data_IF_342696905231
#
_entry.id   IF_342696905231
#
_cell.length_a   1.000
_cell.length_b   1.000
_cell.length_c   1.000
_cell.angle_alpha   90.00
_cell.angle_beta   90.00
_cell.angle_gamma   90.00
#
_symmetry.space_group_name_H-M   'P 1'
#
loop_
_entity.id
_entity.type
_entity.pdbx_description
1 polymer ?
#
# COMPACT_ATOMS: atom_id res chain seq x y z
N UNK A 1 -10.41 10.63 32.35
CA UNK A 1 -9.49 11.05 30.93
C UNK A 1 -8.05 10.15 30.83
N UNK A 2 -8.27 9.86 30.14
CA UNK A 2 -6.96 8.87 29.48
C UNK A 2 -5.71 9.45 28.85
N UNK A 3 -5.14 9.90 29.46
CA UNK A 3 -3.56 10.57 29.17
C UNK A 3 -3.27 9.64 28.17
N UNK A 4 -3.38 10.04 27.06
CA UNK A 4 -2.98 8.95 25.51
C UNK A 4 -1.36 9.42 26.24
N UNK A 5 -0.60 8.02 25.41
CA UNK A 5 0.95 7.64 25.76
C UNK A 5 1.68 8.45 24.54
N UNK A 6 2.31 9.71 24.94
CA UNK A 6 2.39 10.74 24.09
C UNK A 6 3.26 9.99 23.02
N UNK A 7 4.46 8.40 23.66
CA UNK A 7 5.42 7.72 22.64
C UNK A 7 4.90 6.32 21.47
N UNK A 8 3.59 6.58 22.45
CA UNK A 8 3.43 4.97 21.79
C UNK A 8 3.41 5.16 19.92
N UNK A 9 3.13 5.91 18.83
CA UNK A 9 3.46 6.18 18.08
C UNK A 9 4.72 6.51 17.71
N UNK A 10 6.02 6.66 18.47
CA UNK A 10 7.23 6.48 18.26
C UNK A 10 7.70 5.20 18.44
N UNK A 11 7.28 4.84 19.43
CA UNK A 11 7.93 3.30 19.23
C UNK A 11 7.50 1.97 18.66
N UNK A 12 6.05 2.29 18.29
CA UNK A 12 5.70 1.57 16.94
C UNK A 12 6.32 1.64 15.68
N UNK A 13 7.12 2.92 15.83
CA UNK A 13 7.92 3.24 14.23
C UNK A 13 9.16 2.66 14.72
N UNK A 14 9.81 2.85 16.14
CA UNK A 14 11.17 2.29 15.91
C UNK A 14 10.88 0.67 15.83
N UNK A 15 10.33 0.09 16.56
CA UNK A 15 10.09 -1.24 16.37
C UNK A 15 9.70 -2.05 15.11
N UNK A 16 8.92 -1.30 14.38
CA UNK A 16 8.57 -1.63 13.05
C UNK A 16 9.75 -1.41 12.12
N UNK A 17 10.97 -0.30 12.30
CA UNK A 17 11.86 -0.21 11.52
C UNK A 17 13.03 -1.13 11.67
N UNK A 18 13.23 -1.56 13.24
CA UNK A 18 13.83 -2.23 13.30
C UNK A 18 13.97 -4.07 13.03
N UNK A 19 12.46 -4.16 12.86
CA UNK A 19 12.30 -5.45 12.36
C UNK A 19 12.07 -5.57 10.54
N UNK A 20 12.31 -4.44 9.93
CA UNK A 20 12.17 -4.01 8.73
C UNK A 20 13.16 -4.89 7.57
N UNK A 21 13.73 -4.71 8.02
CA UNK A 21 15.41 -5.63 7.20
C UNK A 21 16.10 -6.31 8.07
N UNK A 22 16.46 -7.80 8.72
CA UNK A 22 16.90 -8.48 9.28
C UNK A 22 18.70 -8.16 9.72
N UNK A 23 18.85 -7.90 8.13
CA UNK A 23 20.69 -7.37 7.78
C UNK A 23 20.67 -5.88 8.37
N UNK A 24 20.05 -5.33 8.17
CA UNK A 24 20.34 -4.17 9.31
C UNK A 24 20.50 -4.44 10.96
N UNK A 25 19.69 -4.69 11.34
CA UNK A 25 19.44 -5.73 12.62
C UNK A 25 20.77 -6.26 12.77
N UNK A 26 21.14 -6.84 11.99
CA UNK A 26 22.65 -7.57 12.18
C UNK A 26 23.96 -6.57 12.36
N UNK A 27 23.91 -5.74 11.18
CA UNK A 27 24.94 -4.28 11.06
C UNK A 27 24.91 -3.70 12.67
N UNK A 28 23.81 -3.69 12.77
CA UNK A 28 23.55 -2.69 13.98
C UNK A 28 24.59 -2.61 15.18
N UNK A 29 24.61 -3.78 15.17
CA UNK A 29 25.56 -4.60 16.07
C UNK A 29 26.86 -3.98 16.48
N UNK A 30 27.53 -3.42 15.40
CA UNK A 30 28.77 -3.20 15.61
C UNK A 30 29.26 -1.80 15.53
N UNK A 31 28.04 -0.58 15.64
CA UNK A 31 27.79 0.51 15.83
C UNK A 31 27.65 0.76 17.39
N UNK A 32 27.59 -0.10 18.63
CA UNK A 32 27.27 -0.66 19.63
C UNK A 32 29.11 -0.96 20.18
N UNK A 33 30.10 -1.19 19.45
CA UNK A 33 31.19 -1.50 19.84
C UNK A 33 32.10 -0.35 20.34
N UNK A 34 32.80 -0.83 21.38
CA UNK A 34 33.57 0.58 21.98
C UNK A 34 34.34 1.36 21.14
N UNK A 35 34.36 0.81 20.70
CA UNK A 35 35.68 1.80 19.46
C UNK A 35 34.52 2.94 18.48
N UNK A 36 33.17 2.32 18.22
CA UNK A 36 32.42 2.87 17.32
C UNK A 36 31.13 4.18 18.49
N UNK A 37 31.36 3.73 19.62
CA UNK A 37 30.11 3.80 20.47
C UNK A 37 29.68 5.61 20.11
N UNK A 38 30.73 6.00 20.38
CA UNK A 38 30.65 7.63 20.70
C UNK A 38 30.42 8.24 19.26
N UNK A 39 30.73 7.80 18.48
CA UNK A 39 31.03 8.44 17.05
C UNK A 39 29.55 8.25 16.48
N UNK A 40 29.15 7.10 17.07
CA UNK A 40 27.27 6.48 16.52
C UNK A 40 26.40 7.33 17.71
N UNK A 41 26.83 7.92 18.87
CA UNK A 41 25.67 8.45 19.79
C UNK A 41 25.90 9.96 18.92
N UNK A 42 26.96 10.39 18.56
CA UNK A 42 27.26 11.83 17.84
C UNK A 42 26.38 12.17 16.28
N UNK A 43 26.72 10.87 15.63
CA UNK A 43 25.72 10.92 14.43
C UNK A 43 24.45 10.62 14.93
N UNK A 44 23.89 9.82 15.98
CA UNK A 44 22.36 9.51 16.62
C UNK A 44 21.62 11.18 16.55
N UNK A 45 23.11 11.95 17.55
CA UNK A 45 22.68 13.31 18.09
C UNK A 45 21.94 14.21 17.00
N UNK A 46 23.08 14.01 15.80
CA UNK A 46 22.98 14.71 14.51
C UNK A 46 21.61 14.77 13.93
N UNK A 47 20.96 12.87 13.60
CA UNK A 47 20.04 12.47 12.79
C UNK A 47 18.66 13.30 13.60
N UNK A 48 18.71 12.82 15.10
CA UNK A 48 17.69 13.42 15.67
C UNK A 48 17.68 15.00 15.84
N UNK A 49 18.37 15.63 15.94
CA UNK A 49 18.05 16.93 15.38
C UNK A 49 17.73 17.46 14.08
N UNK A 50 18.08 16.55 13.10
CA UNK A 50 17.85 16.99 11.59
C UNK A 50 16.06 16.85 11.50
N UNK A 51 15.78 15.52 11.94
CA UNK A 51 14.68 14.92 11.32
C UNK A 51 13.51 15.83 12.12
N UNK A 52 12.22 15.52 11.66
CA UNK A 52 10.86 16.12 12.43
C UNK A 52 10.34 14.63 13.34
N UNK A 53 10.60 15.23 14.37
CA UNK A 53 10.17 14.60 14.95
C UNK A 53 9.08 15.18 16.65
N UNK A 54 8.37 14.39 17.28
CA UNK A 54 7.23 15.49 18.28
C UNK A 54 8.22 15.40 19.24
N UNK A 55 8.27 17.03 19.49
CA UNK A 55 9.13 17.80 20.36
C UNK A 55 9.26 17.08 21.82
N UNK A 56 8.22 16.30 22.67
CA UNK A 56 8.34 15.67 23.76
C UNK A 56 9.26 14.55 22.88
N UNK A 57 9.42 13.68 22.36
CA UNK A 57 10.15 12.83 22.16
C UNK A 57 11.75 13.40 21.81
N UNK A 58 11.50 14.45 20.73
CA UNK A 58 13.26 15.07 20.46
C UNK A 58 13.64 15.16 21.74
N UNK A 59 13.23 16.11 22.62
CA UNK A 59 13.81 16.77 23.88
C UNK A 59 14.25 15.30 24.79
N UNK A 60 13.68 14.04 25.02
CA UNK A 60 13.78 13.30 26.07
C UNK A 60 15.26 12.51 25.26
N UNK A 61 15.15 12.53 23.63
CA UNK A 61 16.09 12.09 23.48
C UNK A 61 17.87 12.78 23.21
N UNK A 62 17.64 14.34 23.19
CA UNK A 62 18.88 15.26 23.26
C UNK A 62 19.07 15.18 24.19
N UNK A 63 18.14 15.35 25.15
CA UNK A 63 18.45 14.84 27.01
C UNK A 63 19.42 13.59 27.05
N UNK A 64 18.94 12.60 26.90
CA UNK A 64 19.44 10.78 26.72
C UNK A 64 21.40 10.79 26.09
N UNK A 65 20.48 11.56 24.74
CA UNK A 65 22.16 11.56 24.68
C UNK A 65 23.14 12.72 24.18
N UNK A 66 22.60 13.98 24.28
CA UNK A 66 23.54 15.07 24.21
C UNK A 66 24.00 15.30 25.51
N UNK A 67 23.47 15.38 26.46
CA UNK A 67 23.10 16.40 27.80
C UNK A 67 23.96 15.24 28.50
N UNK A 68 23.60 13.96 28.55
CA UNK A 68 24.52 12.64 29.22
C UNK A 68 25.51 12.56 28.43
N UNK A 69 25.62 12.54 27.41
CA UNK A 69 26.91 11.94 26.89
C UNK A 69 27.77 10.61 27.33
N UNK A 70 26.78 9.50 26.82
CA UNK A 70 27.03 8.27 26.99
C UNK A 70 28.66 7.55 26.46
N UNK A 71 29.15 6.80 26.57
CA UNK A 71 30.40 6.54 26.19
C UNK A 71 30.60 4.73 25.93
N UNK A 72 29.60 4.08 26.50
CA UNK A 72 28.96 3.18 26.39
C UNK A 72 27.50 2.48 26.89
N UNK A 73 26.92 1.81 26.25
CA UNK A 73 25.76 0.76 26.53
C UNK A 73 24.93 0.75 27.82
N UNK A 74 26.31 0.68 28.93
CA UNK A 74 25.89 1.15 30.82
C UNK A 74 25.69 2.31 31.40
N UNK A 75 26.43 3.08 30.23
CA UNK A 75 25.69 4.54 30.84
C UNK A 75 24.71 4.79 30.60
N UNK A 76 23.70 4.20 29.75
CA UNK A 76 22.48 4.63 29.12
C UNK A 76 21.31 4.56 30.23
N UNK A 77 20.88 5.18 30.17
CA UNK A 77 19.14 5.41 31.84
C UNK A 77 17.82 4.33 30.74
N UNK A 78 18.19 3.28 31.22
CA UNK A 78 17.25 2.21 31.02
C UNK A 78 16.08 2.21 31.09
N UNK A 79 15.66 2.94 31.90
CA UNK A 79 13.95 3.31 32.14
C UNK A 79 13.75 3.91 31.39
N UNK A 80 14.40 5.20 31.29
CA UNK A 80 13.69 6.32 30.16
C UNK A 80 13.89 5.97 28.94
N UNK A 81 15.13 5.45 28.37
CA UNK A 81 15.04 4.51 27.18
C UNK A 81 14.21 3.72 26.68
N UNK A 82 13.55 2.56 27.78
CA UNK A 82 12.83 1.76 27.34
C UNK A 82 11.21 2.46 27.47
N UNK A 83 10.74 3.82 28.32
CA UNK A 83 9.74 4.46 28.00
C UNK A 83 9.36 5.05 26.99
N UNK A 84 10.21 5.69 26.36
CA UNK A 84 10.56 6.24 24.86
C UNK A 84 10.50 5.30 23.68
N UNK A 85 11.10 4.28 23.57
CA UNK A 85 11.24 3.09 22.42
C UNK A 85 10.45 1.91 22.96
N UNK A 86 10.07 1.44 24.14
CA UNK A 86 9.83 0.09 24.15
C UNK A 86 10.56 -0.78 24.62
N UNK A 87 11.81 -0.75 24.29
CA UNK A 87 12.93 -1.27 24.48
C UNK A 87 14.60 -1.18 25.58
N UNK A 88 15.01 -2.42 25.72
CA UNK A 88 16.04 -2.38 26.66
C UNK A 88 17.31 -1.56 25.98
N UNK A 89 18.35 -0.94 26.75
CA UNK A 89 19.20 0.14 26.52
C UNK A 89 19.88 -0.64 24.86
N UNK A 90 20.38 -1.31 25.12
CA UNK A 90 21.22 -2.29 23.87
C UNK A 90 20.45 -2.23 22.57
N UNK A 91 19.18 -3.06 22.62
CA UNK A 91 18.12 -3.36 21.57
C UNK A 91 17.32 -1.84 21.20
N UNK A 92 17.20 -0.82 22.37
CA UNK A 92 17.20 0.87 21.79
C UNK A 92 17.92 1.40 21.02
N UNK A 93 19.52 1.26 21.36
CA UNK A 93 20.28 2.11 20.29
C UNK A 93 20.01 1.41 19.00
N UNK A 94 20.42 0.13 18.68
CA UNK A 94 20.24 -0.57 17.56
C UNK A 94 19.05 -0.07 17.10
N UNK A 95 18.04 -0.42 17.24
CA UNK A 95 16.71 0.47 16.64
C UNK A 95 16.57 1.42 16.50
N UNK A 96 17.15 2.45 17.26
CA UNK A 96 17.64 3.67 16.80
C UNK A 96 18.27 3.97 15.76
N UNK A 97 19.52 3.21 16.26
CA UNK A 97 20.29 3.92 14.79
C UNK A 97 20.02 3.46 13.11
N UNK A 98 18.74 2.17 13.20
CA UNK A 98 17.74 1.50 12.18
C UNK A 98 16.83 2.80 11.98
N UNK A 99 16.09 3.11 12.87
CA UNK A 99 15.00 3.98 12.28
C UNK A 99 15.50 5.58 11.88
N UNK A 100 16.83 5.84 12.37
CA UNK A 100 17.78 7.18 12.25
C UNK A 100 18.24 7.00 10.78
N UNK A 101 18.63 6.18 10.78
CA UNK A 101 19.20 5.91 9.04
C UNK A 101 20.82 6.06 9.11
N UNK A 102 21.19 5.14 10.21
CA UNK A 102 22.87 5.19 10.83
C UNK A 102 23.49 3.94 10.05
N UNK A 103 22.30 3.06 9.98
CA UNK A 103 22.73 1.72 9.08
C UNK A 103 22.29 1.83 7.40
N UNK A 104 23.10 1.77 7.04
CA UNK A 104 22.52 1.52 5.31
C UNK A 104 21.62 0.64 5.15
N UNK A 105 20.82 0.97 4.07
CA UNK A 105 19.81 0.02 3.56
C UNK A 105 21.09 -1.15 2.78
N UNK A 106 20.48 -2.75 3.17
CA UNK A 106 21.17 -2.99 1.82
C UNK A 106 21.22 -2.37 1.20
N UNK A 107 21.61 -2.44 -0.53
CA UNK A 107 21.39 -2.04 -1.40
C UNK A 107 20.64 -3.15 -2.04
N UNK A 108 19.28 -3.50 -2.61
CA UNK A 108 18.80 -3.96 -3.14
C UNK A 108 19.43 -4.43 -4.49
N UNK A 109 19.30 -5.56 -4.81
CA UNK A 109 19.33 -6.20 -6.30
C UNK A 109 18.63 -5.61 -7.46
N UNK A 110 17.44 -5.19 -7.05
CA UNK A 110 16.77 -4.62 -8.23
C UNK A 110 16.79 -3.16 -8.25
N UNK A 111 16.75 -2.84 -9.79
CA UNK A 111 17.17 -1.03 -10.06
C UNK A 111 15.75 -0.65 -9.76
N UNK A 112 16.01 0.37 -9.32
CA UNK A 112 14.95 1.18 -9.47
C UNK A 112 14.96 2.31 -10.31
N UNK A 113 13.70 2.92 -10.91
CA UNK A 113 13.67 4.36 -11.85
C UNK A 113 14.10 5.19 -10.98
N UNK A 114 15.50 6.32 -12.00
CA UNK A 114 15.79 7.49 -11.24
C UNK A 114 14.42 8.69 -12.24
N UNK A 115 13.61 8.23 -12.57
CA UNK A 115 12.48 9.32 -12.70
C UNK A 115 11.91 10.75 -11.83
N UNK A 116 11.82 11.33 -11.45
CA UNK A 116 10.67 12.32 -10.26
C UNK A 116 9.57 12.31 -10.67
N UNK A 117 8.55 12.15 -9.51
CA UNK A 117 7.21 12.86 -9.49
C UNK A 117 6.62 13.59 -10.74
N UNK A 118 7.44 14.82 -11.08
CA UNK A 118 6.74 16.13 -11.90
C UNK A 118 6.89 15.37 -13.21
N UNK A 119 8.27 14.24 -13.66
CA UNK A 119 8.76 13.55 -15.07
C UNK A 119 7.37 12.20 -14.77
N UNK A 120 7.05 11.84 -14.26
CA UNK A 120 6.12 10.73 -14.20
C UNK A 120 4.77 11.50 -14.61
N UNK A 121 4.63 12.39 -13.67
CA UNK A 121 3.00 13.39 -14.03
C UNK A 121 3.19 13.79 -15.56
N UNK A 122 4.19 14.37 -16.31
CA UNK A 122 4.62 14.79 -17.52
C UNK A 122 4.41 14.01 -18.42
N UNK A 123 4.81 12.23 -18.58
CA UNK A 123 4.13 11.44 -19.05
C UNK A 123 3.21 11.22 -19.08
N UNK A 124 2.36 11.13 -17.65
CA UNK A 124 1.10 10.53 -17.73
C UNK A 124 -0.13 11.22 -18.23
N UNK A 125 0.24 12.55 -17.92
CA UNK A 125 -0.84 13.56 -18.50
C UNK A 125 -0.92 13.01 -20.08
N UNK A 126 0.18 13.08 -20.85
CA UNK A 126 -0.54 12.19 -22.69
C UNK A 126 -0.24 11.06 -22.69
N UNK A 127 -0.75 10.31 -21.76
CA UNK A 127 -0.37 8.75 -22.19
C UNK A 127 -1.62 8.14 -21.97
N UNK A 128 -3.00 7.64 -23.02
CA UNK A 128 -3.84 7.04 -22.61
C UNK A 128 -3.81 5.74 -21.83
N UNK A 129 -2.87 5.07 -21.95
CA UNK A 129 -2.63 4.11 -21.25
C UNK A 129 -1.26 3.90 -20.31
N UNK A 130 -1.26 4.20 -18.94
CA UNK A 130 -0.64 4.48 -18.07
C UNK A 130 0.90 3.52 -18.18
N UNK A 131 0.61 2.42 -18.60
CA UNK A 131 2.02 1.48 -18.41
C UNK A 131 2.47 1.28 -19.92
N UNK A 132 2.21 3.07 -20.71
CA UNK A 132 3.16 2.69 -21.62
C UNK A 132 4.67 3.33 -20.75
N UNK A 133 4.22 4.12 -19.65
CA UNK A 133 5.77 4.73 -18.78
C UNK A 133 6.73 3.42 -18.78
N UNK A 134 6.43 2.49 -18.74
CA UNK A 134 7.57 1.35 -18.74
C UNK A 134 8.48 1.55 -20.05
N UNK A 135 7.98 1.86 -21.21
CA UNK A 135 8.66 2.47 -22.45
C UNK A 135 9.59 3.72 -22.32
N UNK A 136 9.32 4.17 -21.42
CA UNK A 136 9.72 5.42 -21.33
C UNK A 136 10.51 5.99 -19.89
N UNK A 137 10.49 4.78 -19.10
CA UNK A 137 11.54 4.86 -18.04
C UNK A 137 12.26 4.23 -18.34
N UNK A 138 13.34 4.32 -17.69
CA UNK A 138 15.23 4.33 -17.28
C UNK A 138 14.70 2.45 -16.96
N UNK A 139 13.75 1.89 -15.42
CA UNK A 139 13.54 0.90 -15.30
C UNK A 139 12.04 0.23 -15.42
N UNK A 140 11.65 -0.65 -15.97
CA UNK A 140 10.48 -1.47 -16.70
C UNK A 140 10.04 -2.66 -15.06
N UNK A 141 9.59 -1.72 -14.14
CA UNK A 141 9.25 -2.95 -13.31
C UNK A 141 7.42 -2.51 -12.89
N UNK A 142 7.14 -3.80 -12.25
CA UNK A 142 5.57 -3.60 -11.96
C UNK A 142 5.83 -4.71 -10.54
N UNK A 143 4.64 -3.91 -9.71
CA UNK A 143 4.50 -4.77 -8.43
C UNK A 143 2.59 -4.88 -8.73
N UNK A 144 2.59 -6.07 -8.51
CA UNK A 144 0.47 -5.87 -9.03
C UNK A 144 -0.16 -6.72 -7.57
N UNK A 145 -0.85 -6.05 -6.89
CA UNK A 145 -1.15 -6.01 -5.39
C UNK A 145 -2.25 -7.16 -5.44
N UNK A 146 -2.77 -8.03 -5.27
CA UNK A 146 -3.77 -8.60 -5.39
C UNK A 146 -3.90 -9.21 -6.60
N UNK A 147 -3.20 -9.73 -7.14
CA UNK A 147 -2.57 -10.25 -8.41
C UNK A 147 -3.63 -11.56 -9.15
N UNK A 148 -4.51 -12.08 -8.39
CA UNK A 148 -5.36 -13.10 -8.33
C UNK A 148 -5.28 -14.35 -9.54
N UNK A 149 -6.23 -14.22 -10.86
CA UNK A 149 -5.48 -15.67 -11.43
C UNK A 149 -4.27 -15.09 -12.40
N UNK A 150 -3.42 -14.24 -12.01
CA UNK A 150 -2.25 -13.92 -12.92
C UNK A 150 -2.82 -13.17 -14.54
N UNK A 151 -3.97 -12.77 -15.04
CA UNK A 151 -4.15 -12.45 -16.89
C UNK A 151 -4.13 -11.42 -16.56
N UNK A 152 -4.16 -10.67 -15.42
CA UNK A 152 -3.09 -8.98 -16.19
C UNK A 152 -1.56 -9.04 -16.05
N UNK A 153 -0.87 -9.97 -15.24
CA UNK A 153 0.70 -10.55 -15.66
C UNK A 153 1.09 -11.05 -16.93
N UNK A 154 0.37 -11.54 -17.20
CA UNK A 154 0.24 -12.57 -18.37
C UNK A 154 -0.02 -11.67 -19.64
N UNK A 155 -1.45 -10.91 -19.72
CA UNK A 155 -1.20 -9.39 -20.81
C UNK A 155 -0.25 -8.37 -21.02
N UNK A 156 -0.11 -8.14 -19.92
CA UNK A 156 1.50 -6.87 -19.59
C UNK A 156 2.65 -7.85 -19.86
N UNK A 157 2.63 -8.50 -19.66
CA UNK A 157 4.02 -9.21 -20.48
C UNK A 157 4.41 -9.32 -22.21
N UNK A 158 3.15 -9.97 -22.34
CA UNK A 158 2.93 -10.26 -23.49
C UNK A 158 2.90 -8.75 -24.67
N UNK A 159 2.22 -7.72 -24.00
CA UNK A 159 2.54 -6.61 -24.56
C UNK A 159 4.00 -6.05 -24.30
N UNK A 160 4.14 -6.08 -23.63
CA UNK A 160 5.82 -5.27 -23.01
C UNK A 160 6.58 -5.85 -23.45
N UNK A 161 6.84 -7.14 -22.62
CA UNK A 161 7.97 -7.71 -22.31
C UNK A 161 8.72 -7.85 -23.93
N UNK A 162 8.64 -8.68 -24.76
CA UNK A 162 9.20 -8.37 -25.98
C UNK A 162 10.02 -6.92 -26.77
N UNK A 163 8.78 -5.92 -26.47
CA UNK A 163 9.70 -4.65 -26.60
C UNK A 163 10.44 -4.23 -26.17
N UNK A 164 10.35 -4.31 -24.69
CA UNK A 164 11.39 -4.27 -23.72
C UNK A 164 13.06 -5.11 -24.00
N UNK A 165 12.42 -6.21 -24.44
CA UNK A 165 13.72 -7.04 -24.55
C UNK A 165 14.46 -6.89 -26.25
N UNK A 166 13.42 -6.26 -26.88
CA UNK A 166 14.34 -5.67 -28.21
C UNK A 166 15.32 -4.61 -27.89
N UNK A 167 15.34 -3.92 -26.49
CA UNK A 167 15.82 -2.53 -26.05
C UNK A 167 17.20 -3.13 -25.01
N UNK A 168 17.45 -4.57 -25.33
CA UNK A 168 18.31 -5.26 -23.67
C UNK A 168 17.55 -4.27 -22.60
N UNK A 169 16.61 -4.15 -22.00
CA UNK A 169 15.64 -3.89 -20.52
C UNK A 169 15.27 -5.07 -20.70
N UNK A 170 15.17 -5.92 -19.40
CA UNK A 170 13.90 -6.87 -18.77
C UNK A 170 12.63 -6.36 -18.44
N UNK A 171 11.97 -6.38 -18.06
CA UNK A 171 10.27 -6.52 -17.71
C UNK A 171 10.62 -7.09 -15.78
N UNK A 172 10.65 -6.19 -15.14
CA UNK A 172 10.04 -6.83 -13.60
C UNK A 172 8.96 -6.56 -13.23
N UNK A 173 8.47 -7.89 -13.03
CA UNK A 173 6.91 -8.31 -12.53
C UNK A 173 6.83 -9.23 -11.17
N UNK A 174 6.69 -8.59 -10.31
CA UNK A 174 6.23 -9.23 -9.19
C UNK A 174 4.86 -9.00 -8.58
N UNK A 175 4.17 -10.27 -8.70
CA UNK A 175 2.69 -10.55 -7.86
C UNK A 175 2.78 -10.82 -6.73
N UNK A 176 2.12 -10.52 -5.72
CA UNK A 176 1.65 -10.86 -4.45
C UNK A 176 0.08 -11.05 -4.03
N UNK A 177 -0.28 -12.02 -3.77
CA UNK A 177 -1.50 -12.32 -3.35
C UNK A 177 -1.70 -12.86 -1.50
N UNK A 178 -3.36 -13.32 -1.34
CA UNK A 178 -3.29 -13.32 -0.31
C UNK A 178 -3.94 -14.30 -0.26
N UNK A 179 -4.56 -15.11 -1.47
CA UNK A 179 -4.66 -16.27 -1.67
C UNK A 179 -3.80 -17.45 -1.96
N UNK A 180 -3.86 -18.52 -1.37
CA UNK A 180 -2.90 -19.41 -1.41
C UNK A 180 -3.16 -20.81 -2.98
N UNK A 181 -2.38 -20.53 -4.07
CA UNK A 181 -2.63 -21.41 -5.06
C UNK A 181 -3.21 -22.95 -4.51
N UNK A 182 -2.59 -23.48 -3.30
CA UNK A 182 -3.30 -24.48 -3.06
C UNK A 182 -4.50 -24.82 -1.90
N UNK A 183 -5.22 -23.43 -1.60
CA UNK A 183 -6.20 -23.31 -1.43
C UNK A 183 -7.51 -24.05 -1.90
N UNK A 184 -8.77 -24.74 -1.40
CA UNK A 184 -9.84 -24.52 -2.31
C UNK A 184 -10.81 -23.72 -2.48
N UNK A 185 -10.66 -22.52 -1.67
CA UNK A 185 -11.59 -21.37 -1.14
C UNK A 185 -11.51 -20.08 -2.00
N UNK A 186 -10.53 -20.23 -2.93
CA UNK A 186 -10.19 -19.16 -4.03
C UNK A 186 -10.69 -19.03 -5.29
N UNK A 187 -11.34 -20.34 -5.65
CA UNK A 187 -11.98 -20.53 -6.98
C UNK A 187 -11.29 -20.03 -7.95
N UNK A 188 -12.48 -19.49 -9.33
CA UNK A 188 -11.88 -18.81 -10.29
C UNK A 188 -10.83 -17.76 -10.01
N UNK A 189 -10.47 -16.88 -8.57
CA UNK A 189 -9.55 -16.25 -8.60
C UNK A 189 -8.24 -17.11 -8.19
N UNK A 190 -7.92 -18.12 -8.42
CA UNK A 190 -6.82 -18.83 -8.40
C UNK A 190 -6.04 -18.39 -8.91
N UNK A 191 -4.64 -18.29 -8.84
CA UNK A 191 -3.49 -18.30 -10.23
C UNK A 191 -3.32 -19.42 -10.91
N UNK A 192 -3.68 -19.66 -12.24
CA UNK A 192 -3.62 -20.50 -13.00
C UNK A 192 -1.96 -21.46 -13.14
N UNK A 193 -1.77 -22.37 -12.49
CA UNK A 193 -0.84 -23.37 -12.74
C UNK A 193 -0.08 -22.96 -14.02
N UNK A 194 -0.69 -23.07 -15.13
CA UNK A 194 -0.39 -23.39 -16.39
C UNK A 194 0.04 -21.74 -17.06
N UNK A 195 -0.46 -20.60 -16.44
CA UNK A 195 -0.09 -19.34 -16.80
C UNK A 195 1.33 -18.92 -15.57
N UNK A 196 1.34 -19.49 -14.40
CA UNK A 196 2.25 -19.09 -13.67
C UNK A 196 3.50 -19.69 -14.06
N UNK A 197 3.46 -20.85 -14.81
CA UNK A 197 4.68 -21.87 -15.59
C UNK A 197 4.90 -20.74 -16.66
N UNK A 198 4.41 -20.39 -17.58
CA UNK A 198 4.72 -19.59 -18.83
C UNK A 198 5.20 -18.20 -18.30
N UNK A 199 4.49 -17.54 -17.47
CA UNK A 199 5.33 -16.36 -16.95
C UNK A 199 6.98 -16.38 -16.26
N UNK A 200 6.59 -17.60 -15.92
CA UNK A 200 8.54 -17.73 -15.12
C UNK A 200 9.54 -18.34 -15.97
N UNK A 201 9.05 -19.05 -17.27
CA UNK A 201 9.76 -19.61 -18.52
C UNK A 201 10.15 -18.62 -19.62
N UNK A 202 9.43 -17.57 -19.58
CA UNK A 202 9.50 -16.06 -20.51
C UNK A 202 10.48 -15.13 -20.53
N UNK A 203 10.69 -15.54 -22.00
CA UNK A 203 12.61 -14.45 -22.10
C UNK A 203 11.96 -13.34 -22.00
N UNK A 204 13.18 -11.99 -21.64
CA UNK A 204 13.10 -10.69 -21.25
C UNK A 204 12.32 -10.34 -19.92
N UNK A 205 11.21 -11.28 -19.61
CA UNK A 205 10.47 -11.02 -18.04
C UNK A 205 11.42 -11.37 -16.72
N UNK A 206 11.84 -11.00 -15.86
CA UNK A 206 12.33 -11.28 -14.16
C UNK A 206 10.75 -11.37 -13.72
N UNK A 207 10.15 -12.58 -13.61
CA UNK A 207 9.03 -12.63 -12.88
C UNK A 207 8.69 -13.44 -11.72
N UNK A 208 8.35 -12.99 -10.78
CA UNK A 208 8.00 -13.67 -9.09
C UNK A 208 6.62 -13.62 -8.51
N UNK A 209 5.68 -14.65 -8.18
CA UNK A 209 4.60 -14.92 -8.03
C UNK A 209 4.63 -14.87 -6.26
N UNK A 210 4.19 -14.28 -5.59
CA UNK A 210 4.09 -15.07 -3.29
C UNK A 210 2.38 -14.95 -3.41
N UNK A 211 1.82 -16.00 -3.91
CA UNK A 211 0.87 -16.38 -2.99
C UNK A 211 0.70 -17.07 -1.42
N UNK A 212 -0.25 -16.97 -1.41
CA UNK A 212 -0.44 -16.93 0.42
C UNK A 212 0.33 -16.02 2.04
N UNK A 213 0.47 -14.65 0.62
CA UNK A 213 0.87 -13.52 1.71
C UNK A 213 0.36 -12.14 2.09
N UNK A 214 0.43 -12.06 2.88
CA UNK A 214 -0.60 -10.78 3.36
C UNK A 214 0.29 -9.45 2.77
N UNK A 215 -0.61 -8.71 1.54
CA UNK A 215 -0.37 -7.75 0.93
C UNK A 215 0.40 -6.73 1.82
N UNK A 216 -0.06 -6.51 3.09
CA UNK A 216 0.16 -5.77 3.99
C UNK A 216 1.60 -5.59 4.93
N UNK A 217 1.56 -7.00 4.69
CA UNK A 217 3.05 -7.41 5.51
C UNK A 217 4.12 -8.14 4.93
N UNK A 218 4.71 -6.87 3.94
CA UNK A 218 5.59 -7.51 3.32
C UNK A 218 7.23 -7.49 3.66
N UNK A 219 7.37 -7.92 4.94
CA UNK A 219 8.69 -7.31 5.63
C UNK A 219 9.40 -8.29 5.22
N UNK A 220 9.04 -9.64 5.40
CA UNK A 220 9.89 -10.85 5.23
C UNK A 220 10.15 -10.84 3.38
N UNK A 221 9.38 -10.33 2.45
CA UNK A 221 9.87 -10.84 1.39
C UNK A 221 10.47 -9.56 1.18
N UNK A 222 10.94 -8.17 1.96
CA UNK A 222 11.68 -7.34 1.49
C UNK A 222 13.43 -7.65 2.43
N UNK A 223 12.78 -8.46 3.46
CA UNK A 223 14.25 -8.76 4.11
C UNK A 223 14.75 -10.13 3.30
N UNK A 224 14.34 -9.97 2.46
CA UNK A 224 14.89 -11.78 1.76
C UNK A 224 15.51 -10.85 0.13
N UNK A 225 15.18 -9.83 -0.17
CA UNK A 225 15.30 -8.61 -1.14
C UNK A 225 14.43 -9.92 -2.45
N UNK A 226 13.65 -10.24 -1.99
CA UNK A 226 12.80 -10.67 -3.49
C UNK A 226 11.78 -9.67 -3.81
N UNK A 227 11.48 -8.61 -3.03
CA UNK A 227 10.82 -7.07 -4.05
C UNK A 227 11.98 -6.33 -4.21
N UNK A 228 11.24 -5.42 -5.30
CA UNK A 228 11.93 -4.18 -5.38
C UNK A 228 11.52 -3.40 -3.90
N UNK A 229 12.43 -2.27 -3.73
CA UNK A 229 12.08 -1.35 -2.67
C UNK A 229 10.92 -0.24 -3.33
N UNK A 230 11.38 -0.17 -4.48
CA UNK A 230 10.47 0.93 -5.04
C UNK A 230 10.00 0.46 -7.01
N UNK A 231 8.85 0.42 -7.19
CA UNK A 231 8.69 0.07 -8.41
C UNK A 231 8.21 1.03 -9.51
N UNK A 232 8.43 1.02 -10.89
CA UNK A 232 8.02 2.06 -11.78
C UNK A 232 6.54 2.81 -11.98
N UNK A 233 6.05 0.92 -12.10
CA UNK A 233 4.31 0.90 -11.57
C UNK A 233 3.99 -0.02 -10.63
N UNK A 234 3.27 0.33 -9.58
CA UNK A 234 2.46 -0.40 -8.63
C UNK A 234 0.84 -0.29 -9.05
N UNK A 235 0.99 -1.69 -8.90
CA UNK A 235 -1.15 -1.60 -9.23
C UNK A 235 -2.00 -2.74 -8.73
N UNK A 236 -2.93 -2.73 -8.52
CA UNK A 236 -4.43 -3.62 -7.82
C UNK A 236 -5.28 -3.39 -8.58
N UNK A 237 -5.51 -4.93 -9.79
CA UNK A 237 -6.55 -4.77 -10.23
C UNK A 237 -7.67 -5.71 -9.35
N UNK A 238 -9.12 -5.43 -9.42
CA UNK A 238 -10.27 -5.35 -9.35
C UNK A 238 -9.67 -5.17 -7.51
N UNK A 239 -10.12 -4.40 -6.98
CA UNK A 239 -9.48 -4.50 -5.23
C UNK A 239 -10.81 -5.56 -4.51
N UNK A 240 -9.98 -6.38 -4.11
CA UNK A 240 -11.01 -7.02 -3.04
C UNK A 240 -12.29 -6.33 -1.91
N UNK A 241 -13.38 -6.40 -2.73
CA UNK A 241 -14.33 -6.36 -1.39
C UNK A 241 -14.81 -7.60 -0.74
N UNK A 242 -14.88 -7.16 0.44
CA UNK A 242 -15.22 -6.07 0.95
C UNK A 242 -14.14 -5.16 1.84
N UNK A 243 -12.60 -6.38 1.70
CA UNK A 243 -11.22 -5.68 1.98
C UNK A 243 -11.03 -4.24 2.21
N UNK A 244 -11.11 -3.32 0.80
CA UNK A 244 -11.20 -2.01 0.67
C UNK A 244 -12.50 -1.39 0.59
N UNK A 245 -13.38 -1.87 0.65
CA UNK A 245 -15.11 -0.88 0.62
C UNK A 245 -15.02 -0.23 1.99
N UNK A 246 -14.74 -0.01 2.93
CA UNK A 246 -14.93 0.26 3.99
C UNK A 246 -13.89 0.98 5.24
N UNK A 247 -13.63 2.11 5.40
CA UNK A 247 -12.48 2.81 5.63
C UNK A 247 -12.76 2.59 7.33
N UNK A 248 -11.56 1.94 8.09
CA UNK A 248 -11.39 1.86 9.33
C UNK A 248 -11.41 3.32 10.37
N UNK A 249 -11.26 4.39 9.42
CA UNK A 249 -10.52 5.54 10.17
C UNK A 249 -11.56 6.49 10.39
N UNK A 250 -12.60 6.10 9.50
CA UNK A 250 -13.83 6.71 9.54
C UNK A 250 -15.26 5.95 10.10
N UNK A 251 -15.19 4.25 9.78
CA UNK A 251 -16.61 3.48 10.16
C UNK A 251 -15.96 2.48 11.70
N UNK A 252 -16.89 2.63 12.55
CA UNK A 252 -16.31 1.43 13.44
C UNK A 252 -16.55 0.64 13.34
N UNK A 253 -16.06 -0.33 14.00
CA UNK A 253 -16.07 -1.86 13.64
C UNK A 253 -17.32 -2.48 13.82
N UNK A 254 -18.38 -2.02 14.86
CA UNK A 254 -19.53 -2.28 15.04
C UNK A 254 -20.46 -1.98 13.25
N UNK A 255 -20.15 -0.49 12.97
CA UNK A 255 -20.79 -0.34 11.34
C UNK A 255 -20.34 -0.92 10.13
N UNK A 256 -19.18 -1.32 10.32
CA UNK A 256 -18.64 -2.18 9.48
C UNK A 256 -19.16 -3.61 9.22
N UNK A 257 -19.37 -4.01 10.42
CA UNK A 257 -19.97 -5.40 11.16
C UNK A 257 -21.43 -5.21 10.43
N UNK A 258 -22.21 -4.38 10.85
CA UNK A 258 -23.82 -4.22 10.08
C UNK A 258 -23.68 -4.44 8.83
N UNK A 259 -23.34 -3.53 8.25
CA UNK A 259 -22.71 -3.14 6.40
C UNK A 259 -22.52 -4.74 5.64
N UNK A 260 -21.42 -5.01 6.49
CA UNK A 260 -21.66 -6.37 5.74
C UNK A 260 -22.59 -7.18 6.17
N UNK A 261 -23.11 -7.55 6.98
CA UNK A 261 -24.44 -8.64 7.16
C UNK A 261 -25.81 -7.84 6.42
N UNK A 262 -25.86 -6.76 6.23
CA UNK A 262 -26.88 -6.10 5.64
C UNK A 262 -26.61 -6.47 3.85
N UNK A 263 -25.43 -6.46 3.36
CA UNK A 263 -24.95 -6.08 2.18
C UNK A 263 -24.22 -7.74 1.91
N UNK A 264 -23.59 -8.31 2.43
CA UNK A 264 -23.39 -9.49 1.75
C UNK A 264 -24.08 -10.69 2.11
N UNK A 265 -24.79 -10.90 3.31
CA UNK A 265 -25.63 -11.53 4.24
C UNK A 265 -25.06 -11.88 5.54
N UNK A 266 -25.44 -13.07 6.44
CA UNK A 266 -25.25 -13.18 7.71
C UNK A 266 -23.75 -14.38 7.27
N UNK A 267 -23.00 -14.15 8.27
CA UNK A 267 -21.97 -15.00 8.13
C UNK A 267 -21.29 -15.24 8.74
N UNK A 268 -20.28 -16.73 9.07
CA UNK A 268 -19.58 -17.10 10.00
C UNK A 268 -18.12 -18.04 10.07
N UNK A 269 -17.28 -17.98 11.02
CA UNK A 269 -16.64 -18.57 10.19
C UNK A 269 -16.64 -20.38 10.89
N UNK A 270 -16.28 -21.09 9.91
CA UNK A 270 -16.05 -22.23 10.00
C UNK A 270 -14.99 -23.09 9.38
N UNK A 271 -15.05 -24.64 8.82
CA UNK A 271 -14.44 -25.33 8.28
C UNK A 271 -14.65 -26.09 7.38
N UNK A 272 -13.99 -25.93 6.25
CA UNK A 272 -13.92 -26.95 4.76
C UNK A 272 -12.88 -27.91 4.68
N UNK A 273 -13.17 -29.19 4.72
CA UNK A 273 -12.11 -30.39 5.25
C UNK A 273 -11.26 -29.48 6.20
N UNK A 274 -9.68 -29.67 5.88
CA UNK A 274 -9.38 -29.28 7.08
C UNK A 274 -9.03 -27.28 6.91
N UNK A 275 -9.64 -26.91 6.16
CA UNK A 275 -8.72 -25.53 6.03
C UNK A 275 -9.62 -24.82 6.91
N UNK A 276 -9.12 -23.63 7.44
CA UNK A 276 -10.76 -22.80 7.97
C UNK A 276 -11.12 -21.76 6.40
N UNK A 277 -12.75 -21.22 7.01
CA UNK A 277 -13.20 -20.80 5.83
C UNK A 277 -14.58 -20.18 6.84
N UNK A 278 -14.44 -19.07 5.74
CA UNK A 278 -15.55 -18.01 5.85
C UNK A 278 -16.86 -18.65 5.00
N UNK A 279 -17.76 -18.97 5.85
CA UNK A 279 -19.39 -19.25 5.67
C UNK A 279 -19.95 -17.71 4.91
N UNK A 280 -20.57 -17.73 4.36
CA UNK A 280 -21.44 -16.38 4.24
C UNK A 280 -23.03 -17.00 3.22
N UNK A 281 -24.12 -16.57 4.11
CA UNK A 281 -25.26 -16.96 3.88
C UNK A 281 -26.06 -15.70 2.97
N UNK A 282 -26.46 -16.33 1.46
CA UNK A 282 -27.05 -15.76 0.64
C UNK A 282 -27.58 -16.30 -0.09
N UNK A 283 -29.19 -15.95 0.33
CA UNK A 283 -30.62 -16.15 0.44
C UNK A 283 -30.62 -17.50 1.03
N UNK A 284 -30.81 -18.82 0.21
CA UNK A 284 -30.50 -20.21 0.30
C UNK A 284 -29.42 -21.05 0.56
N UNK A 285 -28.40 -20.54 -0.16
CA UNK A 285 -27.07 -20.83 -0.29
C UNK A 285 -25.97 -20.42 0.24
N UNK A 286 -25.21 -21.71 0.80
CA UNK A 286 -23.79 -20.77 1.48
C UNK A 286 -22.86 -21.14 0.79
N UNK A 287 -21.69 -19.67 0.64
CA UNK A 287 -20.98 -19.75 0.29
C UNK A 287 -19.75 -19.75 0.78
N UNK A 288 -18.28 -20.60 0.15
CA UNK A 288 -17.37 -20.21 1.38
C UNK A 288 -16.69 -19.90 0.52
N UNK A 289 -15.72 -18.97 1.54
CA UNK A 289 -14.62 -17.84 1.15
C UNK A 289 -13.26 -18.15 2.01
N UNK A 290 -12.20 -17.37 1.05
CA UNK A 290 -11.09 -17.70 2.28
C UNK A 290 -11.56 -16.83 3.82
N UNK A 291 -10.99 -17.54 4.97
CA UNK A 291 -11.44 -16.95 6.31
C UNK A 291 -11.06 -15.51 6.43
N UNK A 292 -9.86 -14.57 5.29
CA UNK A 292 -10.00 -13.31 5.64
C UNK A 292 -10.79 -12.33 4.67
N UNK A 293 -11.90 -13.19 4.12
CA UNK A 293 -12.31 -12.57 2.74
C UNK A 293 -13.15 -11.29 3.72
N UNK A 294 -13.63 -11.06 4.34
CA UNK A 294 -14.20 -10.06 5.15
C UNK A 294 -13.10 -9.24 6.26
N UNK A 295 -11.75 -9.51 6.13
CA UNK A 295 -10.74 -8.76 7.15
C UNK A 295 -10.63 -7.21 6.22
N UNK A 296 -11.65 -5.93 6.73
CA UNK A 296 -11.84 -5.14 6.44
C UNK A 296 -10.35 -4.16 6.63
N UNK A 297 -9.63 -3.36 5.89
CA UNK A 297 -8.28 -2.90 5.86
C UNK A 297 -8.11 -1.66 5.30
N UNK A 298 -9.51 -1.73 4.41
CA UNK A 298 -9.93 0.24 3.60
C UNK A 298 -9.03 0.85 2.58
N UNK A 299 -9.52 1.37 2.34
CA UNK A 299 -8.74 1.91 1.05
C UNK A 299 -7.61 3.26 1.50
N UNK A 300 -7.52 3.59 2.59
CA UNK A 300 -5.89 4.62 2.61
C UNK A 300 -5.05 3.68 2.96
N UNK A 301 -5.16 2.24 3.75
CA UNK A 301 -4.03 1.79 3.70
C UNK A 301 -3.84 1.04 2.37
N UNK A 302 -4.29 1.24 1.44
CA UNK A 302 -4.17 0.52 -0.10
C UNK A 302 -3.59 1.83 -0.59
N UNK A 303 -3.59 2.67 -0.78
CA UNK A 303 -3.28 4.17 -0.88
C UNK A 303 -1.95 4.48 -1.01
N UNK A 304 -1.82 4.23 0.59
CA UNK A 304 -0.27 4.16 0.96
C UNK A 304 0.55 3.02 0.63
N UNK A 305 0.01 1.91 0.95
CA UNK A 305 1.10 0.96 0.01
C UNK A 305 1.32 0.81 -1.61
N UNK A 306 0.67 1.06 -2.07
CA UNK A 306 1.05 1.58 -3.54
C UNK A 306 1.56 2.97 -4.10
N UNK A 307 1.37 3.90 -3.23
CA UNK A 307 2.47 4.99 -3.16
C UNK A 307 3.46 4.80 -2.60
N UNK A 308 3.81 3.96 -1.54
CA UNK A 308 5.36 3.73 -1.39
C UNK A 308 6.00 3.04 -1.92
N UNK A 309 5.20 1.99 -2.39
CA UNK A 309 5.67 1.00 -3.65
C UNK A 309 6.11 1.13 -5.54
N UNK A 310 5.34 2.11 -5.20
CA UNK A 310 5.01 2.92 -6.95
C UNK A 310 5.46 4.34 -7.23
N UNK A 311 6.15 4.66 -8.38
CA UNK A 311 6.53 5.53 -8.64
C UNK A 311 4.93 6.54 -9.82
N UNK A 312 4.28 5.17 -9.57
CA UNK A 312 3.24 5.26 -10.92
C UNK A 312 2.39 4.75 -9.75
N UNK A 313 1.14 4.81 -9.73
CA UNK A 313 -0.20 4.19 -9.41
C UNK A 313 -1.07 3.93 -10.21
N UNK A 314 -1.69 2.75 -10.48
CA UNK A 314 -2.57 2.26 -11.21
C UNK A 314 -3.31 1.28 -10.55
N UNK A 315 -5.05 1.83 -10.51
CA UNK A 315 -5.96 0.95 -9.22
C UNK A 315 -7.50 0.81 -10.69
N UNK A 316 -7.78 -0.34 -11.56
CA UNK A 316 -7.97 -0.75 -12.28
C UNK A 316 -9.50 -1.82 -11.77
N UNK A 317 -10.15 -1.42 -12.49
CA UNK A 317 -12.11 -2.36 -12.23
C UNK A 317 -11.97 -2.52 -10.84
N UNK A 318 -11.95 -0.75 -10.06
CA UNK A 318 -12.59 -0.20 -8.85
C UNK A 318 -13.89 -0.11 -9.16
N UNK A 319 -14.82 -1.41 -8.13
CA UNK A 319 -16.28 -1.18 -8.00
C UNK A 319 -16.52 -0.07 -7.19
N UNK A 320 -17.29 0.32 -7.51
CA UNK A 320 -18.48 1.28 -7.30
C UNK A 320 -18.18 1.85 -5.39
N UNK A 321 -18.62 0.79 -4.66
CA UNK A 321 -18.02 0.53 -3.68
C UNK A 321 -17.14 1.60 -3.20
N UNK A 322 -15.69 0.59 -3.38
CA UNK A 322 -14.22 0.88 -2.89
C UNK A 322 -14.26 2.27 -3.81
N UNK A 323 -14.50 2.99 -5.01
CA UNK A 323 -14.03 4.12 -5.54
C UNK A 323 -14.46 5.18 -4.41
N UNK A 324 -16.01 4.89 -4.05
CA UNK A 324 -16.39 5.99 -3.34
C UNK A 324 -15.66 6.48 -2.17
N UNK A 325 -15.09 5.06 -1.43
CA UNK A 325 -14.31 5.33 -0.48
C UNK A 325 -12.96 5.67 -0.54
N UNK A 326 -12.26 5.41 -1.62
CA UNK A 326 -11.00 5.88 -2.13
C UNK A 326 -11.20 7.45 -2.30
N UNK A 327 -12.14 8.07 -3.36
CA UNK A 327 -12.30 9.11 -3.46
C UNK A 327 -12.38 10.00 -2.14
N UNK A 328 -12.97 9.65 -1.14
CA UNK A 328 -12.76 9.95 0.03
C UNK A 328 -11.63 10.37 1.14
N UNK A 329 -10.57 9.82 0.90
CA UNK A 329 -9.46 9.82 1.04
C UNK A 329 -8.71 10.90 0.43
N UNK A 330 -8.94 10.46 -1.39
CA UNK A 330 -8.27 11.87 -2.10
C UNK A 330 -8.32 13.43 -1.61
N UNK A 331 -9.67 13.23 -1.50
CA UNK A 331 -10.22 15.04 -1.20
C UNK A 331 -10.16 15.30 0.32
N UNK A 332 -9.80 16.67 0.47
CA UNK A 332 -9.21 17.29 1.54
C UNK A 332 -10.43 17.46 2.20
N UNK A 333 -11.82 18.03 1.63
CA UNK A 333 -12.57 18.51 2.84
C UNK A 333 -13.14 16.85 3.36
N UNK A 334 -13.46 17.51 5.05
CA UNK A 334 -13.71 16.93 5.92
C UNK A 334 -15.39 15.97 5.73
N UNK A 335 -16.04 16.79 5.10
CA UNK A 335 -17.38 16.65 4.65
C UNK A 335 -17.49 15.42 3.91
N UNK A 336 -16.75 15.06 2.88
CA UNK A 336 -16.30 13.62 2.57
C UNK A 336 -16.03 12.19 3.00
N UNK A 337 -15.90 12.70 4.43
CA UNK A 337 -15.78 11.56 5.47
C UNK A 337 -16.74 11.64 6.99
N UNK A 338 -17.61 11.55 6.22
CA UNK A 338 -18.83 11.42 7.28
C UNK A 338 -18.21 10.46 8.42
N UNK A 339 -18.10 10.28 9.61
CA UNK A 339 -18.01 9.78 10.97
C UNK A 339 -19.40 8.59 11.11
N UNK A 340 -19.14 7.31 11.17
CA UNK A 340 -19.52 5.94 11.28
C UNK A 340 -20.98 6.06 10.43
N UNK A 341 -20.75 6.90 8.91
CA UNK A 341 -21.67 6.74 7.48
C UNK A 341 -21.13 6.20 6.55
N UNK A 342 -22.00 4.90 6.09
CA UNK A 342 -21.70 3.82 5.24
C UNK A 342 -21.86 5.22 4.46
N UNK A 343 -21.45 4.71 2.89
CA UNK A 343 -21.73 5.02 1.23
C UNK A 343 -22.77 4.13 0.74
N UNK A 344 -23.81 4.82 0.64
CA UNK A 344 -24.92 3.93 -0.50
C UNK A 344 -25.09 5.33 -0.89
N UNK A 345 -25.86 4.44 -2.54
CA UNK A 345 -26.66 5.53 -3.71
C UNK A 345 -27.55 6.88 -2.60
N UNK A 346 -27.86 6.78 -1.78
CA UNK A 346 -29.03 7.70 -1.24
C UNK A 346 -27.99 8.70 -0.20
N UNK A 347 -27.20 8.52 0.02
CA UNK A 347 -25.87 9.45 0.59
C UNK A 347 -25.20 10.37 -0.24
N UNK A 348 -24.63 9.39 -0.87
CA UNK A 348 -23.54 10.02 -2.37
C UNK A 348 -23.81 11.37 -2.87
N UNK A 349 -24.79 11.78 -3.65
CA UNK A 349 -25.17 13.34 -3.59
C UNK A 349 -24.92 14.11 -3.01
N UNK A 350 -25.20 13.82 -1.70
CA UNK A 350 -25.61 14.69 -0.65
C UNK A 350 -24.14 14.95 0.36
N UNK A 351 -23.31 14.44 0.19
CA UNK A 351 -21.51 14.04 0.48
C UNK A 351 -20.57 14.49 -0.36
N UNK A 352 -20.73 14.28 -1.98
CA UNK A 352 -19.94 14.50 -2.56
C UNK A 352 -20.67 15.84 -4.00
N UNK A 353 -21.91 15.98 -3.54
CA UNK A 353 -22.41 17.08 -4.43
C UNK A 353 -22.01 17.21 -5.67
N UNK A 354 -21.42 18.44 -6.50
CA UNK A 354 -21.22 18.66 -8.19
C UNK A 354 -20.25 17.04 -8.26
N UNK A 355 -19.60 17.14 -7.46
CA UNK A 355 -18.26 16.03 -8.07
C UNK A 355 -19.24 14.63 -8.14
N UNK A 356 -20.14 14.21 -7.53
CA UNK A 356 -20.54 13.04 -7.71
C UNK A 356 -21.81 13.34 -8.75
N UNK A 357 -22.29 14.35 -9.78
CA UNK A 357 -22.80 14.88 -10.53
C UNK A 357 -22.01 14.95 -11.81
N UNK A 358 -20.67 15.35 -12.05
CA UNK A 358 -20.18 15.02 -13.13
C UNK A 358 -19.31 13.89 -13.09
N UNK A 359 -19.06 13.02 -11.85
CA UNK A 359 -18.13 11.40 -11.84
C UNK A 359 -19.74 10.46 -12.73
N UNK A 360 -20.33 10.46 -12.25
CA UNK A 360 -21.98 9.22 -12.63
C UNK A 360 -22.02 10.20 -13.99
N UNK A 361 -21.95 10.85 -14.32
CA UNK A 361 -22.20 11.60 -15.79
C UNK A 361 -21.22 11.31 -16.71
N UNK A 362 -19.94 10.89 -15.98
CA UNK A 362 -18.34 10.57 -16.83
C UNK A 362 -18.76 9.74 -18.14
N UNK A 363 -18.57 9.84 -19.13
CA UNK A 363 -18.73 8.39 -20.23
C UNK A 363 -17.86 7.74 -20.06
N UNK A 364 -18.14 6.60 -20.28
CA UNK A 364 -17.59 4.69 -20.49
C UNK A 364 -16.33 5.25 -21.39
N UNK A 365 -15.29 5.29 -20.70
CA UNK A 365 -14.04 5.25 -21.85
C UNK A 365 -13.40 7.02 -21.28
N UNK A 366 -14.47 8.03 -21.20
CA UNK A 366 -13.68 8.88 -20.74
C UNK A 366 -13.11 9.35 -19.13
N UNK A 367 -12.43 10.28 -19.36
CA UNK A 367 -11.36 10.42 -17.80
C UNK A 367 -11.45 12.35 -17.62
N UNK A 368 -11.36 12.17 -16.50
CA UNK A 368 -11.04 13.92 -15.81
C UNK A 368 -9.96 13.41 -14.72
N UNK A 369 -9.34 14.40 -14.54
CA UNK A 369 -8.32 14.77 -13.13
C UNK A 369 -9.33 15.77 -12.31
N UNK A 370 -8.77 14.72 -11.21
CA UNK A 370 -9.52 15.09 -9.77
C UNK A 370 -9.26 16.40 -9.54
N UNK A 371 -8.18 17.03 -9.15
CA UNK A 371 -7.57 18.48 -9.32
C UNK A 371 -8.95 19.44 -9.97
N UNK A 372 -9.19 19.08 -10.64
CA UNK A 372 -10.29 20.08 -11.72
C UNK A 372 -12.08 20.03 -10.91
N UNK A 373 -12.42 18.61 -10.11
CA UNK A 373 -13.21 18.59 -9.38
C UNK A 373 -13.24 18.81 -8.10
N UNK A 374 -12.22 18.99 -7.24
CA UNK A 374 -12.00 19.35 -5.78
C UNK A 374 -10.52 19.92 -5.78
N UNK A 375 -10.33 20.16 -4.78
CA UNK A 375 -8.98 19.84 -3.30
C UNK A 375 -8.24 18.54 -3.26
N UNK A 376 -6.99 18.35 -3.77
CA UNK A 376 -6.58 17.24 -3.04
C UNK A 376 -5.94 17.33 -1.78
N UNK A 377 -6.37 16.27 -1.11
CA UNK A 377 -5.87 16.44 -0.05
C UNK A 377 -4.23 16.23 0.47
N UNK A 378 -3.89 16.93 0.94
CA UNK A 378 -2.03 17.82 1.25
C UNK A 378 -1.82 16.65 2.41
N UNK A 379 -2.52 15.90 3.44
CA UNK A 379 -2.39 15.36 4.35
C UNK A 379 -2.75 14.32 4.44
N UNK A 380 -2.53 12.54 4.17
CA UNK A 380 -3.24 11.73 4.80
C UNK A 380 -2.95 11.68 6.13
N UNK A 381 -4.25 11.35 6.98
CA UNK A 381 -4.17 10.80 8.50
C UNK A 381 -3.10 9.79 8.63
N UNK A 382 -1.96 10.11 9.14
CA UNK A 382 -0.91 8.88 9.26
C UNK A 382 -1.69 7.99 10.21
N UNK A 383 -1.53 6.69 9.13
CA UNK A 383 -1.99 5.19 9.92
C UNK A 383 -1.92 5.67 11.46
N UNK A 384 -1.29 5.79 11.92
CA UNK A 384 -1.10 6.54 13.88
C UNK A 384 -1.22 7.99 13.97
N UNK A 385 -2.06 7.98 14.74
CA UNK A 385 -2.31 9.70 14.76
C UNK A 385 -1.12 10.15 15.62
N UNK A 386 -0.52 11.13 14.82
CA UNK A 386 1.12 11.50 15.43
C UNK A 386 1.85 12.53 13.83
N UNK A 387 0.81 14.12 14.52
CA UNK A 387 1.62 15.08 13.95
C UNK A 387 2.70 15.05 13.29
N UNK A 388 3.06 15.37 11.95
CA UNK A 388 3.55 16.61 11.64
C UNK A 388 3.53 17.34 10.49
N UNK A 389 3.83 18.60 11.05
CA UNK A 389 3.64 20.29 10.30
C UNK A 389 5.08 20.27 9.54
N UNK A 390 4.63 20.65 8.36
CA UNK A 390 5.33 20.83 7.33
C UNK A 390 6.35 19.72 6.68
N UNK A 391 6.19 19.53 5.19
CA UNK A 391 5.98 20.53 4.11
C UNK A 391 4.79 19.99 2.96
N UNK A 392 4.24 20.79 2.27
CA UNK A 392 3.38 20.51 1.74
C UNK A 392 3.11 20.04 0.15
N UNK A 393 3.28 19.02 0.73
CA UNK A 393 2.35 17.65 -0.65
C UNK A 393 1.84 17.11 -0.34
N UNK A 394 0.53 16.70 -0.98
CA UNK A 394 -0.35 15.33 -0.79
C UNK A 394 0.67 14.01 -0.94
N UNK A 395 -0.58 12.96 -0.78
CA UNK A 395 -0.29 11.89 -1.14
C UNK A 395 0.18 11.19 -2.38
N UNK A 396 -0.25 12.08 -3.49
CA UNK A 396 -0.74 11.83 -4.81
C UNK A 396 -1.21 14.03 -5.68
N UNK A 397 0.24 14.19 -6.21
CA UNK A 397 0.36 15.13 -6.77
C UNK A 397 -0.61 15.22 -7.90
N UNK A 398 -0.76 13.85 -8.89
CA UNK A 398 -1.89 14.26 -9.47
C UNK A 398 -2.75 12.71 -10.00
N UNK A 399 -3.88 12.94 -10.20
CA UNK A 399 -4.94 11.83 -9.84
C UNK A 399 -5.73 11.93 -11.44
N UNK A 400 -5.74 11.28 -11.95
CA UNK A 400 -6.95 11.05 -13.29
C UNK A 400 -7.62 9.83 -13.03
N UNK A 401 -9.22 10.34 -12.90
CA UNK A 401 -10.11 8.91 -12.85
C UNK A 401 -10.82 8.84 -14.27
N UNK A 402 -11.23 7.47 -14.29
CA UNK A 402 -11.44 7.37 -15.75
C UNK A 402 -12.57 6.07 -15.39
N UNK A 403 -13.61 6.24 -16.68
CA UNK A 403 -14.88 5.21 -16.40
C UNK A 403 -14.70 4.27 -17.34
N UNK A 404 -15.01 3.06 -16.80
CA UNK A 404 -15.11 2.02 -17.65
C UNK A 404 -13.57 0.64 -16.72
N UNK A 405 -14.49 -0.37 -17.00
CA UNK A 405 -13.81 -1.82 -16.76
C UNK A 405 -12.01 -2.13 -17.59
N UNK A 406 -12.27 -1.80 -18.71
CA UNK A 406 -11.25 -1.75 -20.05
C UNK A 406 -11.22 -0.89 -20.88
N UNK A 407 -9.80 -0.49 -21.32
CA UNK A 407 -9.52 0.34 -21.95
C UNK A 407 -8.50 -0.34 -23.10
N UNK A 408 -8.87 0.24 -24.65
CA UNK A 408 -8.09 0.02 -25.60
C UNK A 408 -6.47 -0.34 -25.73
N UNK A 409 -5.94 -1.12 -25.95
CA UNK A 409 -4.22 -1.45 -25.59
C UNK A 409 -3.55 -1.11 -24.44
N UNK A 410 -5.09 -1.18 -23.25
CA UNK A 410 -4.51 -1.44 -21.78
C UNK A 410 -4.48 -3.00 -21.21
N UNK A 411 -3.71 -3.54 -20.72
CA UNK A 411 -3.62 -4.61 -20.12
C UNK A 411 -4.85 -4.62 -19.04
N UNK A 412 -5.17 -5.90 -19.00
CA UNK A 412 -6.72 -6.10 -18.01
C UNK A 412 -6.52 -6.98 -17.29
N UNK A 413 -7.47 -7.41 -16.25
CA UNK A 413 -7.38 -8.84 -15.41
C UNK A 413 -8.31 -9.70 -15.99
N UNK A 414 -8.98 -10.80 -15.57
CA UNK A 414 -10.14 -11.74 -16.16
C UNK A 414 -11.60 -11.20 -15.12
N UNK A 415 -11.26 -10.98 -13.98
CA UNK A 415 -12.24 -9.99 -13.80
C UNK A 415 -12.98 -8.82 -14.19
N UNK A 416 -11.72 -8.05 -15.04
CA UNK A 416 -11.92 -6.64 -15.44
C UNK A 416 -12.55 -6.90 -16.67
N UNK A 417 -12.48 -8.19 -17.48
CA UNK A 417 -13.21 -8.46 -18.65
C UNK A 417 -14.50 -9.06 -18.71
N UNK A 418 -14.85 -9.49 -17.31
CA UNK A 418 -16.33 -9.97 -16.59
C UNK A 418 -17.35 -8.82 -16.48
N UNK A 419 -16.97 -7.87 -16.05
CA UNK A 419 -17.88 -6.62 -15.67
C UNK A 419 -18.47 -6.71 -16.83
N UNK A 420 -18.11 -6.12 -18.56
CA UNK A 420 -18.81 -6.14 -19.67
C UNK A 420 -20.25 -6.78 -19.47
N UNK A 421 -20.02 -7.97 -18.99
CA UNK A 421 -21.35 -9.26 -18.92
C UNK A 421 -22.12 -8.98 -17.69
N UNK A 422 -21.98 -8.06 -16.56
CA UNK A 422 -22.14 -8.10 -15.54
C UNK A 422 -23.40 -7.03 -15.38
N UNK A 423 -24.70 -7.12 -16.36
CA UNK A 423 -25.76 -6.27 -16.08
C UNK A 423 -26.42 -5.45 -14.91
N UNK A 424 -25.90 -6.58 -13.59
CA UNK A 424 -26.45 -5.61 -12.41
C UNK A 424 -24.83 -4.43 -12.16
N UNK A 425 -23.78 -4.83 -12.32
CA UNK A 425 -23.24 -4.09 -11.94
C UNK A 425 -22.82 -2.64 -12.55
N UNK A 426 -22.66 -1.66 -11.76
CA UNK A 426 -22.26 -0.56 -12.26
C UNK A 426 -21.16 -0.38 -13.00
N UNK A 427 -21.14 0.34 -14.29
CA UNK A 427 -19.36 0.00 -14.72
C UNK A 427 -18.57 0.55 -14.11
N UNK A 428 -17.39 -0.17 -13.62
CA UNK A 428 -16.15 -0.11 -12.62
C UNK A 428 -15.46 0.95 -13.02
N UNK A 429 -14.20 1.76 -12.11
CA UNK A 429 -13.27 2.86 -12.33
C UNK A 429 -12.20 2.41 -12.42
N UNK A 430 -11.37 3.00 -13.31
CA UNK A 430 -9.34 3.08 -13.43
C UNK A 430 -9.26 4.51 -12.72
N UNK A 431 -8.42 4.41 -11.57
CA UNK A 431 -7.59 5.29 -11.11
C UNK A 431 -5.93 5.46 -11.78
N UNK A 432 -5.08 6.27 -12.04
CA UNK A 432 -4.14 7.04 -12.44
C UNK A 432 -3.46 7.53 -11.39
N UNK A 433 -2.69 7.43 -10.16
CA UNK A 433 -2.05 8.37 -9.63
C UNK A 433 -0.47 8.68 -9.60
N UNK A 434 -0.29 9.67 -9.49
CA UNK A 434 1.39 9.47 -9.15
C UNK A 434 1.70 10.20 -7.75
N UNK A 435 2.35 9.50 -6.92
CA UNK A 435 2.40 10.03 -5.40
C UNK A 435 3.53 11.53 -5.86
N UNK A 436 3.65 12.25 -4.80
CA UNK A 436 4.04 13.17 -4.38
C UNK A 436 5.15 13.51 -4.67
#
# INVERSE_FOLDING_TARGET
MNSADPFESFRRHVSRQAHRVPKQWDTSRGLLEKSAFTSTVDRLISAIKEQPLPDSVKAILLQLFEEKRPQRVQDLDGEYLKRVTGLPPAKAMRALTIAFGLVPAPTSKWPMSALSSEAIEGFVRGLTNPFDLLMNADVASVLDIGTGDLSFAEELADQYGPKLHQRDQPLILHGVDRLDPQSQLGGPLHADSGRLHRLQQRQGLSFAFFGHQDVFNLNELDGRDLLAPRYTVATCWAPATPTFAYEPSRLSPAVIHGELQRTKGAFRLTRFGKEPALEVLHGTRALLFPPWKFDVIGPLALLQLLAQRGSLVVMGSVDDQAFWEILAQLLDDPRYRPQDEPFHAANLPAIFGGIYDQLTNLPIGASVVLADLGILRRRLPPADLSTSTDHSTGLFRYVRISRGATFPGMPASSTARKFSAMTEEVPPWLLTLVPA
#
